data_IF_140144693560
#
_entry.id   IF_140144693560
#
_cell.length_a   1.000
_cell.length_b   1.000
_cell.length_c   1.000
_cell.angle_alpha   90.00
_cell.angle_beta   90.00
_cell.angle_gamma   90.00
#
_symmetry.space_group_name_H-M   'P 1'
#
loop_
_entity.id
_entity.type
_entity.pdbx_description
1 polymer ?
#
# COMPACT_ATOMS: atom_id res chain seq x y z
N UNK A 1 -13.27 -37.69 -6.74
CA UNK A 1 -13.82 -36.37 -6.01
C UNK A 1 -13.51 -35.44 -6.82
N UNK A 2 -14.42 -34.34 -7.06
CA UNK A 2 -14.00 -33.02 -7.94
C UNK A 2 -13.90 -32.08 -7.05
N UNK A 3 -12.69 -31.27 -7.11
CA UNK A 3 -12.23 -30.50 -5.97
C UNK A 3 -13.31 -28.79 -6.63
N UNK A 4 -14.01 -27.58 -6.59
CA UNK A 4 -13.64 -26.58 -6.55
C UNK A 4 -13.54 -25.72 -5.68
N UNK A 5 -12.88 -24.64 -6.44
CA UNK A 5 -12.49 -23.50 -5.75
C UNK A 5 -13.94 -22.63 -5.56
N UNK A 6 -14.08 -22.30 -4.19
CA UNK A 6 -14.58 -21.20 -4.16
C UNK A 6 -14.32 -19.49 -3.56
N UNK A 7 -14.55 -18.52 -3.71
CA UNK A 7 -14.32 -17.40 -3.30
C UNK A 7 -15.49 -16.76 -2.75
N UNK A 8 -15.16 -16.15 -1.64
CA UNK A 8 -16.64 -15.20 -1.00
C UNK A 8 -16.03 -13.59 -0.29
N UNK A 9 -17.37 -12.91 -1.07
CA UNK A 9 -16.40 -11.17 -0.38
C UNK A 9 -17.51 -11.25 0.88
N UNK A 10 -16.26 -11.04 2.01
CA UNK A 10 -16.80 -11.07 3.13
C UNK A 10 -17.32 -9.47 3.62
N UNK A 11 -16.74 -8.35 2.83
CA UNK A 11 -16.98 -6.94 3.13
C UNK A 11 -16.32 -6.26 1.54
N UNK A 12 -17.08 -5.27 1.57
CA UNK A 12 -16.36 -4.77 0.34
C UNK A 12 -16.70 -2.91 0.42
N UNK A 13 -15.73 -2.13 0.13
CA UNK A 13 -15.43 -0.82 0.27
C UNK A 13 -15.04 -0.03 -1.02
N UNK A 14 -15.93 1.20 -1.51
CA UNK A 14 -15.62 1.56 -2.40
C UNK A 14 -14.53 2.83 -2.23
N UNK A 15 -13.65 3.49 -2.93
CA UNK A 15 -13.55 4.83 -2.79
C UNK A 15 -12.45 5.22 -1.59
N UNK A 16 -12.01 4.27 -1.09
CA UNK A 16 -11.26 4.03 0.23
C UNK A 16 -9.84 4.54 0.06
N UNK A 17 -9.15 5.24 1.10
CA UNK A 17 -7.87 5.29 0.66
C UNK A 17 -6.86 4.22 1.45
N UNK A 18 -6.37 3.71 0.22
CA UNK A 18 -5.60 2.29 0.49
C UNK A 18 -4.22 2.48 -0.29
N UNK A 19 -3.32 1.82 1.32
CA UNK A 19 -1.68 1.46 0.54
C UNK A 19 -1.20 0.03 0.19
N UNK A 20 -0.06 -0.70 -0.40
CA UNK A 20 0.40 -1.15 -0.78
C UNK A 20 0.84 -1.85 0.57
N UNK A 21 0.27 -3.00 1.13
CA UNK A 21 0.40 -3.57 2.55
C UNK A 21 2.22 -3.85 2.38
N UNK A 22 2.87 -4.01 1.36
CA UNK A 22 4.18 -3.95 1.52
C UNK A 22 4.92 -2.58 2.06
N UNK A 23 4.42 -1.54 2.33
CA UNK A 23 4.98 -0.01 2.48
C UNK A 23 4.59 -0.15 3.81
N UNK A 24 3.87 -0.44 4.37
CA UNK A 24 3.27 -1.01 6.13
C UNK A 24 4.31 -1.33 6.60
N UNK A 25 4.28 -0.95 8.41
CA UNK A 25 5.51 -1.46 9.23
C UNK A 25 4.91 -1.27 10.10
N UNK A 26 5.50 -2.62 11.13
CA UNK A 26 5.00 -2.95 12.47
C UNK A 26 5.95 -2.45 13.68
N UNK A 27 5.54 -1.82 14.75
CA UNK A 27 6.30 -1.42 15.81
C UNK A 27 6.80 -2.57 16.10
N UNK A 28 8.09 -3.29 16.37
CA UNK A 28 8.25 -4.19 17.37
C UNK A 28 7.73 -4.33 18.71
N UNK A 29 7.45 -3.18 19.37
CA UNK A 29 7.39 -3.28 20.65
C UNK A 29 5.85 -3.14 21.07
N UNK A 30 5.06 -2.39 20.20
CA UNK A 30 3.89 -2.23 20.45
C UNK A 30 2.71 -2.73 19.55
N UNK A 31 3.28 -3.17 18.51
CA UNK A 31 2.64 -3.96 17.33
C UNK A 31 1.99 -3.18 16.54
N UNK A 32 2.11 -1.15 16.76
CA UNK A 32 1.34 -1.05 15.85
C UNK A 32 1.63 -0.12 14.50
N UNK A 33 0.83 -0.53 13.37
CA UNK A 33 1.20 0.02 12.46
C UNK A 33 1.69 1.36 11.98
N UNK A 34 2.87 1.59 11.16
CA UNK A 34 2.74 2.64 11.04
C UNK A 34 3.33 2.72 9.75
N UNK A 35 3.70 3.65 8.52
CA UNK A 35 4.01 3.70 7.29
C UNK A 35 5.62 5.32 7.82
N UNK A 36 6.21 5.17 6.67
CA UNK A 36 6.90 6.73 6.77
C UNK A 36 6.63 7.41 5.73
N UNK A 37 6.10 8.77 6.09
CA UNK A 37 5.39 9.68 4.88
C UNK A 37 6.90 10.97 4.64
N UNK A 38 7.33 11.29 3.68
CA UNK A 38 7.82 12.51 3.17
C UNK A 38 7.80 13.65 3.42
N UNK A 39 8.15 14.09 4.32
CA UNK A 39 8.35 15.38 4.72
C UNK A 39 9.04 16.59 4.04
N UNK A 40 9.67 16.34 3.43
CA UNK A 40 11.17 16.86 2.97
C UNK A 40 12.14 16.45 2.03
N UNK A 41 13.06 17.09 1.23
CA UNK A 41 13.72 16.20 0.49
C UNK A 41 14.94 15.33 1.52
N UNK A 42 14.67 13.93 1.05
CA UNK A 42 14.69 13.05 2.14
C UNK A 42 14.94 12.86 3.29
N UNK A 43 13.95 13.67 3.71
CA UNK A 43 13.15 13.28 5.45
C UNK A 43 12.23 12.75 5.27
N UNK A 44 11.80 11.79 6.70
CA UNK A 44 10.76 10.56 6.54
C UNK A 44 9.99 11.44 7.97
N UNK A 45 8.92 11.08 7.93
CA UNK A 45 8.22 10.92 9.42
C UNK A 45 7.59 9.96 9.43
N UNK A 46 7.86 9.11 10.50
CA UNK A 46 6.97 7.82 11.18
C UNK A 46 5.46 8.19 11.27
N UNK A 47 4.79 7.91 11.06
CA UNK A 47 2.93 8.33 10.67
C UNK A 47 2.33 6.76 11.33
N UNK A 48 2.01 7.12 12.74
CA UNK A 48 1.33 5.75 13.48
C UNK A 48 -0.06 5.71 12.48
N UNK A 49 -0.48 4.85 12.09
CA UNK A 49 -2.03 4.94 11.43
C UNK A 49 -2.98 3.99 11.58
N UNK A 50 -4.11 4.18 11.73
CA UNK A 50 -5.26 3.04 11.87
C UNK A 50 -5.83 2.32 10.46
N UNK A 51 -5.41 1.19 10.04
CA UNK A 51 -6.10 -0.21 9.46
C UNK A 51 -6.93 -0.21 9.19
N UNK A 52 -7.57 -0.07 8.28
CA UNK A 52 -9.35 -0.89 8.29
C UNK A 52 -8.85 -2.79 7.13
N UNK A 53 -9.75 -2.63 5.84
CA UNK A 53 -9.87 -4.16 5.72
C UNK A 53 -8.92 -4.10 4.54
N UNK A 54 -7.49 -5.42 4.76
CA UNK A 54 -6.92 -5.68 3.68
C UNK A 54 -7.33 -7.08 2.88
N UNK A 55 -7.17 -7.02 1.65
CA UNK A 55 -7.75 -7.95 0.66
C UNK A 55 -6.24 -9.05 0.29
N UNK A 56 -4.95 -8.79 1.26
CA UNK A 56 -3.73 -9.34 0.94
C UNK A 56 -3.04 -8.62 0.33
N UNK A 57 -3.45 -7.71 -0.44
CA UNK A 57 -2.32 -6.65 -1.42
C UNK A 57 -2.05 -5.95 -0.87
N UNK A 58 -3.46 -4.95 -0.61
CA UNK A 58 -3.40 -3.40 -0.30
C UNK A 58 -4.53 -3.60 0.95
N UNK A 59 -3.92 -2.52 1.76
CA UNK A 59 -4.60 -2.02 3.18
C UNK A 59 -5.63 -0.62 3.03
N UNK A 60 -6.93 -0.77 3.23
CA UNK A 60 -7.56 0.28 3.76
C UNK A 60 -6.84 0.95 4.88
N UNK A 61 -6.97 2.48 4.72
CA UNK A 61 -6.23 3.39 6.03
C UNK A 61 -8.22 3.84 6.26
N UNK A 62 -7.82 3.54 7.33
CA UNK A 62 -9.01 4.16 8.40
C UNK A 62 -8.86 5.70 8.81
N UNK A 63 -7.69 5.98 8.96
CA UNK A 63 -6.69 7.56 9.47
C UNK A 63 -5.25 6.95 9.93
N UNK A 64 -4.90 8.65 9.78
CA UNK A 64 -4.28 8.64 9.78
C UNK A 64 -2.73 8.96 8.51
N UNK A 65 -3.32 8.87 7.61
CA UNK A 65 -2.84 8.96 6.70
C UNK A 65 -4.18 10.26 5.82
N UNK A 66 -3.71 11.57 4.56
CA UNK A 66 -4.24 11.35 3.05
C UNK A 66 -3.51 11.39 1.87
N UNK A 67 -4.50 11.26 1.24
CA UNK A 67 -4.16 10.87 -0.22
C UNK A 67 -2.89 11.64 -0.90
N UNK A 68 -2.88 13.20 -0.36
CA UNK A 68 -1.41 13.74 -0.76
C UNK A 68 0.05 13.28 0.26
N UNK A 69 -0.18 12.25 1.08
CA UNK A 69 1.17 11.98 1.67
C UNK A 69 1.81 10.97 0.85
N UNK A 70 3.04 11.58 0.54
CA UNK A 70 4.04 10.60 0.11
C UNK A 70 4.44 9.53 0.53
N UNK A 71 3.94 7.96 0.77
CA UNK A 71 5.32 6.83 1.55
C UNK A 71 6.36 6.37 0.75
N UNK A 72 7.02 6.49 1.59
CA UNK A 72 8.35 5.85 1.86
C UNK A 72 8.83 4.33 0.93
N UNK A 73 9.13 4.41 -0.51
CA UNK A 73 9.39 2.65 -0.83
C UNK A 73 10.32 1.81 0.02
N UNK A 74 10.31 1.15 0.64
CA UNK A 74 11.11 -0.02 1.26
C UNK A 74 11.76 -1.24 0.61
N UNK A 75 11.24 -1.28 -0.45
CA UNK A 75 11.06 -2.48 -1.62
C UNK A 75 11.03 -1.91 -2.55
N UNK A 76 11.92 -1.35 -3.46
CA UNK A 76 12.86 -1.61 -4.65
C UNK A 76 12.85 -2.97 -5.40
N UNK A 77 11.69 -3.68 -5.19
CA UNK A 77 12.26 -4.70 -5.93
C UNK A 77 12.40 -3.95 -7.61
N UNK A 78 13.59 -4.62 -8.17
CA UNK A 78 13.77 -4.55 -9.26
C UNK A 78 13.30 -4.72 -10.58
N UNK A 79 11.90 -4.42 -10.52
CA UNK A 79 10.72 -4.90 -11.83
C UNK A 79 11.55 -3.66 -12.83
N UNK A 80 12.22 -4.43 -13.58
CA UNK A 80 12.75 -3.85 -14.95
C UNK A 80 11.94 -2.77 -15.20
N UNK A 81 13.37 -1.73 -15.97
CA UNK A 81 12.49 -0.86 -17.16
C UNK A 81 12.60 -1.15 -18.67
N UNK A 82 11.26 -1.81 -18.91
CA UNK A 82 11.04 -2.38 -20.42
C UNK A 82 9.22 -2.27 -19.65
N UNK A 83 8.69 -1.23 -19.91
CA UNK A 83 7.61 -0.59 -21.02
C UNK A 83 7.51 1.29 -21.39
N UNK A 84 8.45 1.51 -22.00
CA UNK A 84 8.44 3.14 -21.99
C UNK A 84 8.52 2.83 -23.37
N UNK A 85 7.80 3.50 -24.31
CA UNK A 85 8.61 3.74 -26.00
C UNK A 85 8.08 2.41 -26.69
N UNK A 86 6.84 2.91 -27.55
CA UNK A 86 6.65 3.43 -28.91
C UNK A 86 5.32 3.96 -29.53
N UNK A 87 5.43 5.11 -29.19
CA UNK A 87 5.46 5.62 -30.63
C UNK A 87 4.16 6.02 -30.87
N UNK A 88 3.51 7.12 -30.69
CA UNK A 88 2.41 7.80 -31.40
C UNK A 88 3.40 8.53 -32.47
N UNK A 89 2.77 8.97 -33.43
CA UNK A 89 2.99 9.90 -34.83
C UNK A 89 4.63 9.71 -35.71
N UNK A 90 3.93 8.61 -37.07
CA UNK A 90 4.17 9.10 -38.48
C UNK A 90 3.78 7.70 -39.40
#
# INVERSE_FOLDING_TARGET
GYSANADIVLEQKDSVLAIKESLLQFDKKTEKPYVEVKTGDQEFEKRTIKLGISDGINVEIDSGLVAEDEIKIWNKTKKDKDKDKNEEDE
#
